data_IF_271198685488
#
_entry.id   IF_271198685488
#
_cell.length_a   1.000
_cell.length_b   1.000
_cell.length_c   1.000
_cell.angle_alpha   90.00
_cell.angle_beta   90.00
_cell.angle_gamma   90.00
#
_symmetry.space_group_name_H-M   'P 1'
#
loop_
_entity.id
_entity.type
_entity.pdbx_description
1 polymer ?
#
# COMPACT_ATOMS: atom_id res chain seq x y z
N UNK A 1 8.14 -26.75 -23.05
CA UNK A 1 7.93 -26.34 -21.55
C UNK A 1 6.37 -26.00 -21.94
N UNK A 2 5.23 -26.40 -21.01
CA UNK A 2 3.74 -26.59 -21.44
C UNK A 2 3.13 -25.00 -21.19
N UNK A 3 2.45 -24.36 -21.50
CA UNK A 3 1.88 -23.14 -20.64
C UNK A 3 0.70 -23.42 -20.35
N UNK A 4 0.07 -22.48 -19.54
CA UNK A 4 -0.91 -23.04 -18.68
C UNK A 4 -2.62 -22.54 -20.00
N UNK A 5 -3.32 -23.33 -19.21
CA UNK A 5 -4.56 -23.23 -20.30
C UNK A 5 -5.08 -21.56 -20.81
N UNK A 6 -5.16 -20.77 -20.04
CA UNK A 6 -5.24 -19.80 -20.10
C UNK A 6 -4.27 -19.04 -21.53
N UNK A 7 -2.98 -18.95 -21.35
CA UNK A 7 -2.00 -18.66 -22.32
C UNK A 7 -2.21 -18.95 -23.57
N UNK A 8 -2.85 -20.38 -23.73
CA UNK A 8 -2.97 -21.39 -24.91
C UNK A 8 -4.02 -20.45 -25.19
N UNK A 9 -5.26 -20.06 -24.62
CA UNK A 9 -5.91 -19.71 -25.61
C UNK A 9 -6.01 -18.08 -25.95
N UNK A 10 -5.15 -17.56 -25.18
CA UNK A 10 -4.99 -16.20 -26.04
C UNK A 10 -4.10 -16.25 -26.57
N UNK A 11 -2.80 -17.30 -27.08
CA UNK A 11 -2.62 -17.82 -28.35
C UNK A 11 -3.26 -18.13 -29.55
N UNK A 12 -4.31 -18.69 -29.37
CA UNK A 12 -5.09 -19.27 -30.27
C UNK A 12 -6.15 -17.94 -30.58
N UNK A 13 -6.40 -16.82 -29.63
CA UNK A 13 -7.36 -16.06 -30.14
C UNK A 13 -6.78 -15.12 -30.86
N UNK A 14 -5.07 -14.70 -30.52
CA UNK A 14 -4.43 -13.89 -31.61
C UNK A 14 -4.27 -14.13 -32.80
N UNK A 15 -4.16 -15.45 -33.51
CA UNK A 15 -3.54 -16.32 -34.28
C UNK A 15 -2.32 -16.87 -34.47
N UNK A 16 -1.91 -16.83 -32.73
CA UNK A 16 -0.04 -16.88 -32.92
C UNK A 16 0.31 -18.59 -33.03
N UNK A 17 0.62 -18.99 -33.88
CA UNK A 17 0.92 -20.27 -34.34
C UNK A 17 2.58 -20.14 -33.33
N UNK A 18 2.16 -21.07 -32.85
CA UNK A 18 3.08 -21.93 -31.57
C UNK A 18 4.29 -22.62 -32.09
N UNK A 19 4.49 -22.93 -33.92
CA UNK A 19 4.83 -23.59 -34.58
C UNK A 19 5.83 -22.77 -35.54
N UNK A 20 5.75 -21.51 -35.30
CA UNK A 20 6.49 -20.69 -36.69
C UNK A 20 8.18 -20.24 -36.40
N UNK A 21 8.55 -20.42 -37.35
CA UNK A 21 9.67 -20.76 -37.52
C UNK A 21 10.62 -19.21 -37.47
N UNK A 22 11.43 -18.77 -36.47
CA UNK A 22 12.73 -17.86 -36.33
C UNK A 22 11.69 -16.30 -36.61
N UNK A 23 10.91 -15.94 -37.67
CA UNK A 23 10.48 -14.55 -38.12
C UNK A 23 9.28 -14.00 -36.83
N UNK A 24 8.13 -15.13 -36.71
CA UNK A 24 7.22 -14.80 -35.87
C UNK A 24 7.46 -14.53 -34.56
N UNK A 25 8.39 -14.87 -34.11
CA UNK A 25 9.39 -15.16 -32.89
C UNK A 25 10.07 -13.12 -32.62
N UNK A 26 10.63 -12.91 -34.02
CA UNK A 26 10.80 -11.81 -34.01
C UNK A 26 9.90 -10.58 -33.54
N UNK A 27 8.86 -10.83 -33.90
CA UNK A 27 7.59 -9.51 -34.12
C UNK A 27 7.12 -9.70 -32.71
N UNK A 28 6.75 -11.18 -31.68
CA UNK A 28 6.59 -10.89 -30.62
C UNK A 28 7.66 -10.69 -29.65
N UNK A 29 8.63 -10.55 -30.10
CA UNK A 29 10.03 -9.56 -29.16
C UNK A 29 9.80 -8.65 -29.02
N UNK A 30 9.18 -7.56 -30.28
CA UNK A 30 8.96 -6.34 -30.11
C UNK A 30 7.67 -5.81 -29.55
N UNK A 31 6.47 -6.64 -29.01
CA UNK A 31 5.98 -6.43 -28.56
C UNK A 31 6.14 -6.49 -26.63
N UNK A 32 7.38 -6.93 -26.30
CA UNK A 32 7.38 -7.12 -25.14
C UNK A 32 7.55 -5.66 -24.56
N UNK A 33 8.84 -4.55 -24.83
CA UNK A 33 8.35 -3.68 -24.42
C UNK A 33 7.28 -2.80 -24.84
N UNK A 34 6.03 -2.95 -24.87
CA UNK A 34 4.86 -2.17 -25.21
C UNK A 34 3.53 -2.67 -23.99
N UNK A 35 4.04 -4.21 -24.23
CA UNK A 35 3.64 -5.02 -23.12
C UNK A 35 3.97 -4.46 -21.47
N UNK A 36 5.29 -4.09 -21.31
CA UNK A 36 6.01 -3.97 -20.09
C UNK A 36 5.76 -2.38 -19.70
N UNK A 37 4.79 -1.58 -20.97
CA UNK A 37 4.60 0.08 -20.59
C UNK A 37 3.30 -0.38 -20.30
N UNK A 38 2.15 -0.91 -20.91
CA UNK A 38 1.05 -1.08 -20.57
C UNK A 38 1.28 -1.95 -18.85
N UNK A 39 1.53 -2.91 -18.89
CA UNK A 39 1.76 -3.24 -17.22
C UNK A 39 2.06 -2.31 -16.36
N UNK A 40 3.40 -1.60 -16.42
CA UNK A 40 3.52 -0.75 -15.60
C UNK A 40 2.19 0.55 -15.11
N UNK A 41 1.75 0.88 -16.52
CA UNK A 41 0.56 1.64 -16.51
C UNK A 41 -0.31 1.15 -15.50
N UNK A 42 -0.90 -0.01 -15.43
CA UNK A 42 -1.95 -1.07 -14.85
C UNK A 42 -1.77 -1.09 -13.60
N UNK A 43 -0.21 -1.07 -13.11
CA UNK A 43 0.34 -1.24 -11.80
C UNK A 43 -0.14 0.18 -11.02
N UNK A 44 0.20 0.87 -11.59
CA UNK A 44 0.14 2.55 -11.10
C UNK A 44 -0.82 3.07 -11.07
N UNK A 45 -2.18 2.61 -11.98
CA UNK A 45 -3.64 2.93 -11.59
C UNK A 45 -4.15 2.09 -10.56
N UNK A 46 -3.87 0.83 -9.91
CA UNK A 46 -3.81 -0.08 -9.34
C UNK A 46 -3.32 0.33 -8.04
N UNK A 47 -2.14 0.80 -7.89
CA UNK A 47 -1.82 1.31 -6.45
C UNK A 47 -2.39 2.91 -6.57
N UNK A 48 -3.19 3.59 -7.11
CA UNK A 48 -4.15 4.82 -6.85
C UNK A 48 -4.81 4.27 -6.16
N UNK A 49 -5.89 3.59 -6.92
CA UNK A 49 -7.06 3.07 -6.69
C UNK A 49 -7.09 2.18 -5.06
N UNK A 50 -6.33 1.79 -4.69
CA UNK A 50 -5.83 0.94 -3.59
C UNK A 50 -5.60 2.16 -2.92
N UNK A 51 -5.28 3.30 -3.23
CA UNK A 51 -4.95 4.45 -2.24
C UNK A 51 -6.32 5.17 -1.95
N UNK A 52 -6.87 5.36 -2.99
CA UNK A 52 -8.67 5.89 -2.21
C UNK A 52 -9.57 4.55 -2.26
N UNK A 53 -9.61 3.62 -2.38
CA UNK A 53 -10.43 2.54 -1.35
C UNK A 53 -9.78 2.19 0.40
N UNK A 54 -8.29 2.42 0.20
CA UNK A 54 -8.22 2.58 1.41
C UNK A 54 -8.78 3.51 2.79
N UNK A 55 -9.87 3.22 3.64
CA UNK A 55 -10.78 3.96 4.39
C UNK A 55 -8.96 5.15 5.10
N UNK A 56 -10.20 6.28 4.90
CA UNK A 56 -8.83 7.40 5.52
C UNK A 56 -8.60 6.95 7.31
N UNK A 57 -7.75 6.28 7.71
CA UNK A 57 -7.48 5.95 8.52
C UNK A 57 -7.68 7.49 9.51
N UNK A 58 -8.40 6.32 10.59
CA UNK A 58 -8.73 7.80 11.36
C UNK A 58 -7.77 7.71 12.85
N UNK A 59 -6.99 9.16 12.09
CA UNK A 59 -5.56 9.07 13.26
C UNK A 59 -6.33 9.92 14.13
N UNK A 60 -7.23 10.10 15.01
CA UNK A 60 -7.51 10.56 16.57
C UNK A 60 -7.45 9.21 16.94
N UNK A 61 -8.16 7.80 16.99
CA UNK A 61 -7.52 7.05 17.57
C UNK A 61 -6.71 5.82 17.37
N UNK A 62 -6.45 5.43 18.62
CA UNK A 62 -5.21 4.50 18.84
C UNK A 62 -5.51 3.36 17.67
N UNK A 63 -6.49 2.82 16.82
CA UNK A 63 -6.72 1.82 15.62
C UNK A 63 -6.02 2.29 14.70
N UNK A 64 -6.11 4.12 14.24
CA UNK A 64 -5.94 4.44 13.15
C UNK A 64 -4.56 4.70 12.87
N UNK A 65 -3.50 5.08 14.39
CA UNK A 65 -2.60 5.69 14.47
C UNK A 65 -1.42 4.01 14.64
N UNK A 66 -2.24 3.30 15.41
CA UNK A 66 -1.03 1.60 14.92
C UNK A 66 -1.24 1.35 13.53
N UNK A 67 -2.10 1.37 12.68
CA UNK A 67 -2.01 1.10 11.43
C UNK A 67 -1.32 1.81 10.60
N UNK A 68 -1.63 3.55 10.62
CA UNK A 68 -0.37 4.24 9.87
C UNK A 68 0.98 4.18 10.46
N UNK A 69 1.15 4.02 11.74
CA UNK A 69 3.02 4.09 12.41
C UNK A 69 3.23 2.87 12.25
N UNK A 70 2.36 1.74 11.70
CA UNK A 70 2.85 0.35 11.19
C UNK A 70 3.54 -0.09 12.80
N UNK A 71 2.72 -0.21 13.61
CA UNK A 71 3.47 -0.72 14.99
C UNK A 71 2.24 -1.02 15.70
N UNK A 72 2.84 -2.05 16.59
CA UNK A 72 1.70 -2.49 18.01
C UNK A 72 1.29 -1.75 18.69
N UNK A 73 0.32 -2.10 19.47
CA UNK A 73 -0.24 -1.20 20.46
C UNK A 73 0.21 -1.41 21.96
N UNK A 74 1.52 -1.94 21.62
CA UNK A 74 2.00 -2.02 23.42
C UNK A 74 3.62 -0.80 23.09
N UNK A 75 3.72 -0.75 21.31
CA UNK A 75 4.84 0.12 21.19
C UNK A 75 4.42 1.48 21.32
N UNK A 76 3.00 1.76 20.61
CA UNK A 76 2.65 2.91 20.97
C UNK A 76 2.33 3.38 22.49
N UNK A 77 1.82 2.23 23.33
CA UNK A 77 2.23 2.99 24.76
C UNK A 77 3.67 3.26 25.24
N UNK A 78 4.50 2.33 24.57
CA UNK A 78 5.96 2.34 24.98
C UNK A 78 6.75 3.84 24.49
N UNK A 79 5.95 4.24 23.18
CA UNK A 79 6.39 5.70 22.62
C UNK A 79 5.99 6.88 23.55
N UNK A 80 4.39 6.87 23.89
CA UNK A 80 3.60 7.73 24.80
C UNK A 80 5.12 7.88 26.20
N UNK A 81 5.34 6.22 26.83
CA UNK A 81 5.69 6.63 28.26
C UNK A 81 7.45 7.26 28.05
N UNK A 82 7.58 6.86 26.86
CA UNK A 82 9.51 7.19 26.75
C UNK A 82 9.24 8.74 26.39
N UNK A 83 8.62 9.69 25.88
CA UNK A 83 8.39 10.47 25.11
C UNK A 83 8.56 10.87 24.16
N UNK A 84 8.45 10.07 23.29
CA UNK A 84 8.06 10.00 21.38
C UNK A 84 7.19 10.81 21.20
N UNK A 85 6.54 10.32 22.02
CA UNK A 85 5.18 10.91 21.62
C UNK A 85 4.83 11.34 22.81
N UNK A 86 4.70 13.00 22.52
CA UNK A 86 4.73 13.52 24.18
C UNK A 86 3.09 14.42 23.60
N UNK A 87 2.75 14.64 25.11
CA UNK A 87 1.47 15.47 25.30
C UNK A 87 1.20 16.93 24.81
N UNK A 88 0.08 16.86 24.52
CA UNK A 88 -0.24 18.51 23.75
C UNK A 88 0.55 18.94 22.16
N UNK A 89 1.29 17.99 21.74
CA UNK A 89 1.53 17.47 20.22
C UNK A 89 1.15 16.84 19.52
N UNK A 90 1.38 15.32 19.98
CA UNK A 90 1.10 14.14 19.64
C UNK A 90 -0.32 13.18 20.10
N UNK A 91 -0.70 13.49 21.00
CA UNK A 91 -2.00 12.81 21.76
C UNK A 91 -2.15 14.13 22.92
N UNK A 92 -3.70 13.98 23.39
CA UNK A 92 -3.92 15.05 24.92
C UNK A 92 -4.63 13.82 25.55
N UNK A 93 -4.46 14.11 26.57
CA UNK A 93 -5.21 13.08 27.77
C UNK A 93 -6.48 14.02 28.39
N UNK A 94 -7.07 13.33 28.54
CA UNK A 94 -8.03 13.98 29.80
C UNK A 94 -9.13 12.41 30.20
N UNK A 95 -8.78 13.38 31.60
CA UNK A 95 -9.27 12.57 32.90
C UNK A 95 -11.23 12.59 32.81
N UNK A 96 -11.58 12.07 32.32
CA UNK A 96 -13.06 11.76 32.65
C UNK A 96 -13.20 10.56 33.56
N UNK A 97 -13.84 11.00 35.06
CA UNK A 97 -13.98 9.99 36.33
C UNK A 97 -12.72 9.04 36.33
N UNK A 98 -12.67 8.43 36.64
CA UNK A 98 -11.51 7.40 36.96
C UNK A 98 -11.21 6.75 35.85
N UNK A 99 -11.13 7.22 34.19
CA UNK A 99 -10.75 6.32 33.31
C UNK A 99 -10.16 7.44 32.57
N UNK A 100 -8.53 7.83 32.01
CA UNK A 100 -8.41 8.59 30.93
C UNK A 100 -8.38 8.33 29.77
N UNK A 101 -9.21 9.21 28.74
CA UNK A 101 -9.01 8.85 27.12
C UNK A 101 -8.29 10.01 26.81
N UNK A 102 -7.60 9.04 26.20
CA UNK A 102 -6.68 9.62 24.90
C UNK A 102 -6.86 9.70 23.91
N UNK A 103 -7.25 10.97 22.95
CA UNK A 103 -7.45 11.71 21.77
C UNK A 103 -6.24 11.70 21.03
N UNK A 104 -5.81 10.96 19.42
CA UNK A 104 -4.54 11.54 19.22
C UNK A 104 -4.92 13.20 18.37
N UNK A 105 -3.43 13.56 18.46
CA UNK A 105 -3.52 14.66 17.31
C UNK A 105 -3.42 14.34 16.06
N UNK A 106 -3.91 14.68 14.97
CA UNK A 106 -3.46 14.26 13.59
C UNK A 106 -2.42 14.74 13.21
N UNK A 107 -2.36 15.40 13.08
CA UNK A 107 -0.75 16.86 12.46
C UNK A 107 0.31 16.37 13.42
N UNK A 108 0.48 15.90 14.40
CA UNK A 108 1.34 15.61 15.27
C UNK A 108 1.65 14.21 14.55
N UNK A 109 1.24 13.58 14.52
CA UNK A 109 1.27 11.91 14.36
C UNK A 109 1.81 12.06 12.77
N UNK A 110 0.95 12.76 12.10
CA UNK A 110 1.39 12.25 10.31
C UNK A 110 3.10 13.41 10.51
N UNK A 111 3.47 14.27 11.30
CA UNK A 111 4.68 15.14 11.75
C UNK A 111 5.70 13.90 12.03
N UNK A 112 5.14 13.49 13.12
CA UNK A 112 6.06 12.42 13.69
C UNK A 112 6.37 11.36 12.42
N UNK A 113 5.07 10.94 11.66
CA UNK A 113 5.85 9.83 10.84
C UNK A 113 6.70 10.31 9.85
N UNK A 114 6.54 11.61 8.90
CA UNK A 114 7.70 12.17 8.15
C UNK A 114 9.01 12.38 8.70
N UNK A 115 9.12 12.80 9.74
CA UNK A 115 10.36 12.97 10.29
C UNK A 115 11.16 12.06 10.63
N UNK A 116 10.01 10.47 10.84
CA UNK A 116 11.19 9.08 11.44
C UNK A 116 11.02 8.23 10.07
N UNK A 117 10.51 8.51 8.73
CA UNK A 117 10.56 7.67 7.14
C UNK A 117 11.51 7.53 6.84
#
# INVERSE_FOLDING_TARGET
MSYSPDIMKLLEENNIDSSSTGLGTLEYLRLLPLLFEQNKELFQRIKHLEQELIPKLDLTKRAGVKKFLNCSDGKISSMMNDGRLKEGVHFIKELKGRKAKITFIESGIRGYKEENS
#
